data_IF_766512011262
#
_entry.id   IF_766512011262
#
_cell.length_a   1.000
_cell.length_b   1.000
_cell.length_c   1.000
_cell.angle_alpha   90.00
_cell.angle_beta   90.00
_cell.angle_gamma   90.00
#
_symmetry.space_group_name_H-M   'P 1'
#
loop_
_entity.id
_entity.type
_entity.pdbx_description
1 polymer ?
#
# COMPACT_ATOMS: atom_id res chain seq x y z
N UNK A 1 19.86 -28.18 11.48
CA UNK A 1 19.77 -26.72 10.98
C UNK A 1 18.20 -26.74 9.89
N UNK A 2 16.97 -26.82 11.07
CA UNK A 2 15.55 -26.83 10.40
C UNK A 2 15.30 -25.28 10.05
N UNK A 3 15.24 -24.82 8.93
CA UNK A 3 14.94 -23.76 8.63
C UNK A 3 13.13 -23.95 8.57
N UNK A 4 12.28 -23.62 9.11
CA UNK A 4 10.79 -23.59 9.14
C UNK A 4 10.24 -22.05 8.54
N UNK A 5 11.04 -21.60 7.25
CA UNK A 5 9.98 -20.53 7.57
C UNK A 5 8.69 -20.98 6.91
N UNK A 6 8.20 -21.02 8.31
CA UNK A 6 6.63 -21.20 8.61
C UNK A 6 5.78 -20.04 9.13
N UNK A 7 5.38 -18.91 7.26
CA UNK A 7 4.07 -18.57 7.60
C UNK A 7 4.86 -17.82 6.40
N UNK A 8 3.90 -18.42 4.95
CA UNK A 8 3.12 -18.07 4.09
C UNK A 8 2.10 -17.12 4.80
N UNK A 9 2.37 -15.89 5.31
CA UNK A 9 0.92 -15.38 5.84
C UNK A 9 0.81 -14.50 4.10
N UNK A 10 -0.70 -15.43 3.47
CA UNK A 10 -1.46 -14.67 2.91
C UNK A 10 -2.23 -13.42 3.49
N UNK A 11 -2.02 -12.33 4.18
CA UNK A 11 -2.63 -11.23 4.19
C UNK A 11 -2.06 -9.87 3.30
N UNK A 12 -3.06 -9.61 2.45
CA UNK A 12 -2.59 -8.01 2.01
C UNK A 12 -1.41 -8.44 0.99
N UNK A 13 -1.15 -8.32 0.01
CA UNK A 13 -0.46 -7.94 -0.83
C UNK A 13 -0.63 -6.44 -1.51
N UNK A 14 0.14 -5.80 -1.10
CA UNK A 14 0.12 -4.80 -1.74
C UNK A 14 0.86 -4.28 -3.43
N UNK A 15 -0.10 -3.59 -4.02
CA UNK A 15 0.29 -4.25 -5.68
C UNK A 15 -0.01 -2.65 -6.16
N UNK A 16 1.15 -2.11 -6.74
CA UNK A 16 0.97 -0.96 -7.72
C UNK A 16 0.12 -0.99 -9.30
N UNK A 17 -0.81 -0.46 -9.41
CA UNK A 17 -1.09 -1.03 -11.18
C UNK A 17 -0.72 0.26 -11.57
N UNK A 18 -0.14 0.80 -12.79
CA UNK A 18 0.67 1.42 -13.76
C UNK A 18 1.05 0.60 -14.63
N UNK A 19 0.33 0.78 -16.32
CA UNK A 19 1.02 0.83 -17.23
C UNK A 19 2.36 0.85 -17.83
N UNK A 20 2.86 2.05 -17.21
CA UNK A 20 4.34 3.16 -17.31
C UNK A 20 5.36 2.82 -16.59
N UNK A 21 5.19 1.94 -15.37
CA UNK A 21 5.82 1.79 -14.30
C UNK A 21 6.95 -0.13 -14.42
N UNK A 22 7.88 0.08 -14.08
CA UNK A 22 8.29 -1.32 -14.11
C UNK A 22 8.21 -2.05 -12.73
N UNK A 23 8.14 -3.72 -12.94
CA UNK A 23 7.68 -4.47 -12.09
C UNK A 23 8.84 -4.06 -10.49
N UNK A 24 9.72 -4.08 -10.79
CA UNK A 24 10.84 -3.87 -10.08
C UNK A 24 10.21 -2.49 -9.38
N UNK A 25 10.28 -1.38 -9.93
CA UNK A 25 9.38 -0.17 -8.78
C UNK A 25 8.06 -0.24 -8.29
N UNK A 26 7.34 -0.93 -8.83
CA UNK A 26 6.04 -1.34 -8.37
C UNK A 26 6.43 -1.78 -6.82
N UNK A 27 7.34 -3.12 -6.93
CA UNK A 27 7.55 -3.99 -5.84
C UNK A 27 8.29 -3.04 -4.62
N UNK A 28 8.97 -2.07 -4.84
CA UNK A 28 9.57 -1.14 -4.07
C UNK A 28 8.64 -0.03 -3.64
N UNK A 29 7.51 0.18 -4.11
CA UNK A 29 6.49 1.36 -3.63
C UNK A 29 5.23 -0.06 -3.27
N UNK A 30 5.18 -0.88 -3.31
CA UNK A 30 4.61 -1.77 -2.43
C UNK A 30 5.35 -2.39 -1.24
N UNK A 31 6.39 -1.89 -1.15
CA UNK A 31 7.18 -2.54 0.30
C UNK A 31 7.24 -1.07 0.86
N UNK A 32 7.34 -0.16 0.89
CA UNK A 32 7.56 0.98 1.18
C UNK A 32 5.69 1.20 2.08
N UNK A 33 5.00 0.89 1.16
CA UNK A 33 3.61 1.01 1.60
C UNK A 33 3.67 0.47 2.73
N UNK A 34 3.64 -0.82 2.73
CA UNK A 34 3.78 -1.98 3.67
C UNK A 34 4.38 -2.03 4.98
N UNK A 35 5.84 -0.94 4.61
CA UNK A 35 6.78 -0.97 6.11
C UNK A 35 5.92 0.13 6.81
N UNK A 36 5.19 1.88 6.22
CA UNK A 36 4.51 2.15 6.48
C UNK A 36 3.70 1.75 7.32
N UNK A 37 2.56 0.87 6.66
CA UNK A 37 1.76 0.64 7.52
C UNK A 37 1.68 -0.35 8.75
N UNK A 38 2.98 -0.98 8.38
CA UNK A 38 3.45 -1.79 9.77
C UNK A 38 4.33 -1.03 11.01
N UNK A 39 4.53 0.53 10.36
CA UNK A 39 5.30 0.69 11.68
C UNK A 39 4.29 2.02 12.01
N UNK A 40 2.71 2.06 11.70
CA UNK A 40 1.82 2.63 12.12
C UNK A 40 1.23 1.54 13.12
N UNK A 41 1.33 0.33 13.05
CA UNK A 41 0.78 -0.43 14.00
C UNK A 41 -0.55 -1.32 12.92
N UNK A 42 -0.82 -1.07 11.39
CA UNK A 42 -2.14 -1.20 11.14
C UNK A 42 -1.96 -2.13 9.83
N UNK A 43 -2.84 -3.04 9.74
CA UNK A 43 -2.98 -3.80 8.24
C UNK A 43 -3.34 -2.98 7.23
N UNK A 44 -2.89 -3.38 6.17
CA UNK A 44 -2.99 -3.18 5.10
C UNK A 44 -4.28 -3.37 4.60
N UNK A 45 -5.00 -4.48 5.22
CA UNK A 45 -6.80 -4.41 4.91
C UNK A 45 -7.36 -4.02 5.51
N UNK A 46 -7.03 -3.24 7.46
CA UNK A 46 -7.41 -2.23 7.71
C UNK A 46 -7.64 -1.14 7.80
N UNK A 47 -6.59 -0.58 7.01
CA UNK A 47 -6.44 0.64 6.52
C UNK A 47 -6.86 0.77 5.07
N UNK A 48 -6.78 -0.54 3.60
CA UNK A 48 -7.89 -0.34 2.97
C UNK A 48 -9.19 -0.07 3.13
N UNK A 49 -9.63 -1.10 4.25
CA UNK A 49 -11.18 -1.27 4.49
C UNK A 49 -11.53 0.37 5.06
N UNK A 50 -11.07 1.23 5.82
CA UNK A 50 -11.26 2.40 6.85
C UNK A 50 -11.00 3.61 5.42
N UNK A 51 -10.29 3.55 4.34
CA UNK A 51 -10.31 3.94 2.89
C UNK A 51 -11.71 4.02 2.39
N UNK A 52 -12.03 3.37 2.15
CA UNK A 52 -13.39 2.11 1.66
C UNK A 52 -14.23 2.99 2.20
N UNK A 53 -14.44 2.78 3.55
CA UNK A 53 -15.67 3.11 4.38
C UNK A 53 -15.79 5.12 4.19
N UNK A 54 -14.39 5.76 3.92
CA UNK A 54 -14.68 6.73 3.93
C UNK A 54 -15.16 7.17 2.97
N UNK A 55 -14.57 7.02 1.68
CA UNK A 55 -15.49 7.01 0.23
C UNK A 55 -16.69 6.84 0.32
N UNK A 56 -17.24 5.58 1.32
CA UNK A 56 -18.99 5.92 1.30
C UNK A 56 -19.69 6.25 2.35
N UNK A 57 -18.78 7.38 2.95
CA UNK A 57 -19.17 8.33 3.97
C UNK A 57 -19.45 7.66 5.24
N UNK A 58 -19.43 6.50 5.69
CA UNK A 58 -20.08 5.16 6.82
C UNK A 58 -18.49 5.88 7.62
N UNK A 59 -18.89 5.41 9.01
CA UNK A 59 -17.86 5.69 10.39
C UNK A 59 -16.71 4.85 10.04
N UNK A 60 -15.79 5.54 9.81
CA UNK A 60 -14.50 4.17 9.76
C UNK A 60 -13.28 5.31 11.09
N UNK A 61 -11.95 4.38 10.92
CA UNK A 61 -11.22 4.51 11.72
C UNK A 61 -9.76 5.95 10.83
N UNK A 62 -10.09 7.11 11.39
CA UNK A 62 -9.44 8.03 10.68
C UNK A 62 -7.79 8.00 10.67
N UNK A 63 -7.57 7.25 11.62
CA UNK A 63 -5.90 6.86 11.77
C UNK A 63 -5.81 5.59 10.87
N UNK A 64 -6.50 4.96 10.31
CA UNK A 64 -5.98 3.75 9.94
C UNK A 64 -6.49 4.15 8.21
N UNK A 65 -7.55 5.02 7.67
CA UNK A 65 -7.48 5.86 6.88
C UNK A 65 -6.19 6.95 6.61
N UNK A 66 -5.72 7.28 7.56
CA UNK A 66 -4.78 8.25 7.07
C UNK A 66 -3.46 7.40 6.78
N UNK A 67 -3.41 6.77 7.18
CA UNK A 67 -2.12 5.34 7.12
C UNK A 67 -2.34 4.91 5.99
N UNK A 68 -3.66 4.70 5.15
CA UNK A 68 -3.33 3.85 3.61
C UNK A 68 -3.42 5.59 3.01
N UNK A 69 -3.19 6.65 2.64
CA UNK A 69 -3.11 7.74 2.43
C UNK A 69 -1.69 8.15 2.42
N UNK A 70 -0.98 7.92 3.37
CA UNK A 70 0.23 7.97 3.57
C UNK A 70 1.32 6.40 3.06
N UNK A 71 0.31 5.34 3.24
CA UNK A 71 1.10 4.73 2.18
C UNK A 71 0.91 4.46 1.08
N UNK A 72 -0.04 4.92 0.19
CA UNK A 72 0.10 5.09 -1.06
C UNK A 72 0.77 5.76 -1.51
N UNK A 73 1.40 7.38 -0.58
CA UNK A 73 1.77 8.27 -1.08
C UNK A 73 3.48 7.82 -0.92
N UNK A 74 3.83 7.17 -0.45
CA UNK A 74 4.69 6.20 0.59
C UNK A 74 5.66 5.44 -1.29
N UNK A 75 4.49 4.63 -1.42
CA UNK A 75 4.31 3.85 -2.76
C UNK A 75 3.93 4.57 -4.00
N UNK A 76 3.73 6.05 -4.44
CA UNK A 76 4.24 5.78 -5.08
C UNK A 76 5.46 7.02 -5.15
N UNK A 77 6.10 7.58 -4.12
CA UNK A 77 7.47 8.33 -4.04
C UNK A 77 8.31 7.30 -4.54
N UNK A 78 8.44 6.42 -4.13
CA UNK A 78 9.05 5.23 -4.07
C UNK A 78 8.90 4.74 -5.76
N UNK A 79 8.07 4.34 -6.02
CA UNK A 79 7.78 3.91 -7.70
C UNK A 79 8.28 4.88 -8.69
N UNK A 80 7.59 5.88 -8.24
CA UNK A 80 7.57 7.02 -9.59
C UNK A 80 9.02 8.50 -8.96
N UNK A 81 10.02 7.61 -8.09
CA UNK A 81 10.87 9.11 -8.12
C UNK A 81 11.87 9.13 -9.11
N UNK A 82 11.29 10.52 -9.80
CA UNK A 82 11.64 11.15 -10.30
C UNK A 82 10.39 12.16 -11.79
N UNK A 83 9.46 11.44 -11.44
CA UNK A 83 8.26 11.83 -12.34
C UNK A 83 7.62 13.20 -11.01
N UNK A 84 7.88 14.48 -12.51
CA UNK A 84 7.24 15.73 -12.23
C UNK A 84 5.76 15.42 -11.53
N UNK A 85 4.88 14.77 -12.10
CA UNK A 85 3.38 14.43 -11.62
C UNK A 85 3.08 12.90 -11.75
N UNK A 86 2.41 12.18 -11.21
CA UNK A 86 2.29 10.92 -10.74
C UNK A 86 0.75 10.77 -11.58
N UNK A 87 1.07 9.53 -12.54
CA UNK A 87 -0.43 9.24 -13.66
C UNK A 87 -1.65 8.90 -12.82
N UNK A 88 -2.63 9.61 -12.88
CA UNK A 88 -3.83 9.44 -12.80
C UNK A 88 -4.25 8.04 -12.69
N UNK A 89 -3.99 6.97 -13.79
CA UNK A 89 -4.03 6.04 -13.41
C UNK A 89 -3.36 5.04 -12.98
N UNK A 90 -2.35 5.81 -12.09
CA UNK A 90 -1.51 4.85 -10.56
C UNK A 90 -2.72 4.56 -9.57
N UNK A 91 -2.97 3.46 -8.97
CA UNK A 91 -3.49 3.48 -8.09
C UNK A 91 -3.13 1.72 -7.06
N UNK A 92 -3.35 2.28 -5.72
CA UNK A 92 -2.33 1.36 -4.78
C UNK A 92 -3.51 -0.24 -4.89
N UNK A 93 -3.50 -0.94 -4.58
CA UNK A 93 -4.70 -2.09 -4.52
C UNK A 93 -3.89 -3.23 -3.84
N UNK A 94 -4.84 -4.06 -3.32
CA UNK A 94 -4.74 -4.53 -2.42
C UNK A 94 -5.41 -6.27 -3.01
N UNK A 95 -4.12 -6.80 -3.15
CA UNK A 95 -4.35 -8.12 -4.17
C UNK A 95 -4.28 -9.43 -3.48
#
# INVERSE_FOLDING_TARGET
MNTKFGATQATGALTIRNAHVNEAEMRDGAEAARELLSGRGFTAQEAHEASVKRGKREPFDEDAARAWDDATNAAFRAAFEGWVAWPEAASLELA
#
